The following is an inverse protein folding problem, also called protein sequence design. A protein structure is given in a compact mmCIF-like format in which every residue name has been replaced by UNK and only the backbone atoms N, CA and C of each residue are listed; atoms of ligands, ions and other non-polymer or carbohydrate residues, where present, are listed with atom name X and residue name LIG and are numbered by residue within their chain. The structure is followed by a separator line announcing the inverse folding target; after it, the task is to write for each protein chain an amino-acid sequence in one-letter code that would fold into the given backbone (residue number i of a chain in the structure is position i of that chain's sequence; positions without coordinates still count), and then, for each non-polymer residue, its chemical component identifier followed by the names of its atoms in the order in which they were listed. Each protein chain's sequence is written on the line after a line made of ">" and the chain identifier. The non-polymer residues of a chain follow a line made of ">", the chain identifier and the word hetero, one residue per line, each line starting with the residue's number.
data_IF_419883527401
#
_entry.id   IF_419883527401
#
_cell.length_a   1.000
_cell.length_b   1.000
_cell.length_c   1.000
_cell.angle_alpha   90.00
_cell.angle_beta   90.00
_cell.angle_gamma   90.00
#
_symmetry.space_group_name_H-M   'P 1'
#
loop_
_entity.id
_entity.type
_entity.pdbx_description
1 polymer ?
#
# COMPACT_ATOMS: atom_id res chain seq x y z
N UNK A 1 -47.32 -15.40 48.12
CA UNK A 1 -45.75 -16.23 48.17
C UNK A 1 -44.97 -16.34 46.71
N UNK A 2 -43.96 -15.85 46.72
CA UNK A 2 -43.39 -15.57 45.68
C UNK A 2 -42.07 -16.73 46.20
N UNK A 3 -42.08 -17.67 45.25
CA UNK A 3 -41.10 -18.47 45.48
C UNK A 3 -39.59 -17.62 45.22
N UNK A 4 -38.68 -17.80 46.22
CA UNK A 4 -37.46 -16.94 45.96
C UNK A 4 -36.16 -18.08 45.61
N UNK A 5 -36.41 -18.33 44.28
CA UNK A 5 -35.55 -19.59 44.20
C UNK A 5 -33.92 -18.67 44.84
N UNK A 6 -33.37 -19.15 45.74
CA UNK A 6 -31.98 -18.73 46.03
C UNK A 6 -31.38 -19.34 44.90
N UNK A 7 -30.91 -18.66 43.69
CA UNK A 7 -29.37 -19.72 43.47
C UNK A 7 -28.66 -19.85 44.22
N UNK A 8 -27.84 -21.36 44.08
CA UNK A 8 -27.07 -21.36 45.20
C UNK A 8 -25.84 -21.23 44.77
N UNK A 9 -25.78 -20.46 45.71
CA UNK A 9 -23.71 -20.06 46.14
C UNK A 9 -22.88 -20.89 45.64
N UNK A 10 -22.06 -20.90 44.48
CA UNK A 10 -20.76 -21.89 44.14
C UNK A 10 -19.93 -22.13 45.57
N UNK A 11 -19.72 -23.54 45.58
CA UNK A 11 -18.86 -24.33 46.98
C UNK A 11 -17.60 -24.46 46.48
N UNK A 12 -16.37 -23.23 46.57
CA UNK A 12 -15.22 -23.35 46.35
C UNK A 12 -14.46 -24.17 47.30
N UNK A 13 -13.94 -25.05 46.33
CA UNK A 13 -12.44 -25.96 47.63
C UNK A 13 -11.24 -24.89 47.32
N UNK A 14 -10.46 -25.58 48.45
CA UNK A 14 -9.32 -25.06 48.18
C UNK A 14 -8.12 -25.95 48.58
N UNK A 15 -6.89 -25.79 47.87
CA UNK A 15 -5.75 -26.75 48.39
C UNK A 15 -4.37 -25.59 48.78
N UNK A 16 -3.79 -26.22 49.68
CA UNK A 16 -2.27 -25.16 50.04
C UNK A 16 -1.47 -25.77 49.61
N UNK A 17 -0.80 -24.88 49.05
CA UNK A 17 0.54 -24.42 47.91
C UNK A 17 1.12 -23.14 48.51
N UNK A 18 2.24 -23.09 49.03
CA UNK A 18 3.49 -22.08 48.72
C UNK A 18 2.68 -21.34 50.57
N UNK A 19 2.39 -22.13 51.67
CA UNK A 19 1.53 -21.40 52.66
C UNK A 19 0.19 -20.90 52.37
N UNK A 20 -0.09 -20.71 51.32
CA UNK A 20 -1.52 -19.67 51.04
C UNK A 20 -2.72 -21.00 50.54
N UNK A 21 -3.64 -20.67 50.79
CA UNK A 21 -4.63 -21.19 49.91
C UNK A 21 -5.48 -20.94 49.00
N UNK A 22 -4.95 -21.79 48.08
CA UNK A 22 -5.71 -21.68 46.19
C UNK A 22 -6.84 -22.26 46.28
N UNK A 23 -7.39 -21.51 45.38
CA UNK A 23 -8.79 -22.23 44.85
C UNK A 23 -8.84 -23.60 43.72
N UNK A 24 -9.21 -24.90 44.27
CA UNK A 24 -8.98 -25.79 43.42
C UNK A 24 -10.16 -25.85 42.20
N UNK A 25 -9.63 -25.84 41.13
CA UNK A 25 -10.26 -26.07 39.82
C UNK A 25 -10.50 -27.31 38.90
N UNK A 26 -11.69 -28.25 39.46
CA UNK A 26 -11.31 -29.73 39.15
C UNK A 26 -12.74 -29.81 37.69
N UNK A 27 -13.65 -28.85 38.08
CA UNK A 27 -14.73 -29.56 36.64
C UNK A 27 -15.29 -28.05 36.49
N UNK A 28 -15.87 -27.93 34.99
CA UNK A 28 -16.60 -27.19 34.30
C UNK A 28 -17.13 -26.40 34.89
N UNK A 29 -18.21 -26.83 35.57
CA UNK A 29 -18.70 -25.68 36.64
C UNK A 29 -17.84 -24.55 37.34
N UNK A 30 -16.89 -25.13 37.95
CA UNK A 30 -15.49 -24.40 39.04
C UNK A 30 -15.37 -23.29 38.27
N UNK A 31 -14.93 -23.80 36.45
CA UNK A 31 -14.99 -22.53 35.72
C UNK A 31 -16.11 -21.63 35.23
N UNK A 32 -17.13 -21.81 35.23
CA UNK A 32 -18.08 -20.99 34.67
C UNK A 32 -18.77 -20.32 36.30
N UNK A 33 -18.04 -20.61 36.84
CA UNK A 33 -18.53 -19.63 38.77
C UNK A 33 -17.15 -19.01 38.75
N UNK A 34 -16.43 -18.88 37.72
CA UNK A 34 -15.28 -17.87 38.34
C UNK A 34 -15.77 -16.39 38.32
N UNK A 35 -16.44 -15.93 37.38
CA UNK A 35 -17.05 -14.82 37.30
C UNK A 35 -17.77 -14.45 39.05
N UNK A 36 -17.87 -14.82 39.88
CA UNK A 36 -18.27 -14.86 41.48
C UNK A 36 -17.68 -15.09 42.33
N UNK A 37 -15.93 -15.16 41.90
CA UNK A 37 -14.77 -15.76 42.58
C UNK A 37 -14.39 -14.43 43.21
N UNK A 38 -13.81 -13.85 44.15
CA UNK A 38 -13.50 -12.65 44.90
C UNK A 38 -12.31 -12.64 44.02
N UNK A 39 -11.64 -11.44 43.89
CA UNK A 39 -10.66 -10.90 42.80
C UNK A 39 -9.47 -11.06 43.82
N UNK A 40 -9.51 -11.28 45.05
CA UNK A 40 -8.60 -11.45 46.02
C UNK A 40 -8.34 -12.69 46.17
N UNK A 41 -8.42 -13.66 45.54
CA UNK A 41 -8.32 -14.80 45.53
C UNK A 41 -7.66 -15.50 44.13
N UNK A 42 -7.07 -14.63 43.24
CA UNK A 42 -6.22 -14.45 41.97
C UNK A 42 -4.92 -14.41 42.49
N UNK A 43 -4.28 -15.08 41.63
CA UNK A 43 -2.74 -15.03 42.00
C UNK A 43 -2.43 -13.70 40.99
N UNK A 44 -2.53 -14.08 39.66
CA UNK A 44 -2.23 -13.05 38.56
C UNK A 44 -3.86 -12.32 38.33
N UNK A 45 -3.50 -11.02 37.42
CA UNK A 45 -4.62 -10.23 37.00
C UNK A 45 -4.27 -9.81 35.66
N UNK A 46 -2.74 -10.61 35.03
CA UNK A 46 -2.93 -10.33 33.53
C UNK A 46 -1.36 -11.36 33.47
N UNK A 47 -1.41 -11.73 32.35
CA UNK A 47 -0.79 -12.28 31.06
C UNK A 47 -0.49 -11.93 29.92
N UNK A 48 0.72 -12.02 29.72
CA UNK A 48 1.53 -11.21 27.96
C UNK A 48 1.12 -12.66 27.56
N UNK A 49 0.65 -12.38 25.73
CA UNK A 49 0.39 -13.20 24.98
C UNK A 49 1.86 -13.78 24.35
N UNK A 50 2.53 -13.16 24.55
CA UNK A 50 4.30 -13.20 24.22
C UNK A 50 5.17 -14.14 25.34
N UNK A 51 5.76 -14.86 24.83
CA UNK A 51 7.27 -15.33 25.86
C UNK A 51 6.35 -15.81 26.97
N UNK A 52 5.94 -16.43 26.93
CA UNK A 52 5.69 -17.58 28.35
C UNK A 52 5.17 -19.04 27.37
N UNK A 53 5.57 -20.17 28.26
CA UNK A 53 5.38 -21.69 27.73
C UNK A 53 4.18 -21.69 27.88
N UNK A 54 2.90 -21.64 27.07
CA UNK A 54 2.17 -21.92 26.49
C UNK A 54 1.90 -21.73 25.36
N UNK A 55 0.61 -22.11 24.14
CA UNK A 55 -0.11 -22.13 23.06
C UNK A 55 -0.29 -20.78 22.73
N UNK A 56 0.50 -20.78 21.93
CA UNK A 56 0.66 -18.74 21.62
C UNK A 56 -0.73 -18.71 20.55
N UNK A 57 -1.12 -19.67 20.24
CA UNK A 57 -2.62 -19.54 19.22
C UNK A 57 -3.79 -18.98 20.10
N UNK A 58 -3.82 -20.05 21.17
CA UNK A 58 -4.76 -19.92 22.28
C UNK A 58 -4.62 -18.68 23.05
N UNK A 59 -3.48 -18.27 23.06
CA UNK A 59 -3.17 -17.08 23.86
C UNK A 59 -3.56 -15.49 22.80
N UNK A 60 -3.29 -15.50 21.95
CA UNK A 60 -3.72 -14.88 20.94
C UNK A 60 -5.64 -14.80 20.68
N UNK A 61 -6.17 -15.99 20.48
CA UNK A 61 -7.85 -15.69 20.73
C UNK A 61 -8.45 -15.16 21.78
N UNK A 62 -7.53 -15.69 23.06
CA UNK A 62 -7.83 -15.12 24.69
C UNK A 62 -7.94 -13.17 24.35
N UNK A 63 -7.33 -12.29 23.59
CA UNK A 63 -6.59 -11.47 24.22
C UNK A 63 -7.75 -9.98 22.63
N UNK A 64 -8.84 -10.38 23.01
CA UNK A 64 -9.71 -9.56 22.50
C UNK A 64 -9.62 -8.19 22.10
N UNK A 65 -8.85 -7.60 22.92
CA UNK A 65 -8.51 -5.98 22.40
C UNK A 65 -7.59 -6.08 21.36
N UNK A 66 -6.14 -7.02 21.54
CA UNK A 66 -5.11 -6.99 21.10
C UNK A 66 -4.23 -5.68 21.20
N UNK A 67 -3.87 -5.50 22.76
CA UNK A 67 -3.01 -5.15 23.30
C UNK A 67 -2.10 -5.85 23.66
N UNK A 68 -2.05 -7.13 23.14
CA UNK A 68 -0.57 -8.48 23.96
C UNK A 68 -0.66 -8.53 25.01
N UNK A 69 -1.92 -8.27 25.76
CA UNK A 69 -1.86 -8.44 27.68
C UNK A 69 -3.61 -9.44 27.55
N UNK A 70 -3.64 -10.64 28.02
CA UNK A 70 -4.84 -11.25 28.39
C UNK A 70 -5.35 -10.61 30.21
N UNK A 71 -6.38 -10.64 30.39
CA UNK A 71 -6.97 -9.97 31.73
C UNK A 71 -7.86 -10.88 32.33
N UNK A 72 -8.22 -10.70 33.27
CA UNK A 72 -8.94 -11.15 34.14
C UNK A 72 -10.29 -11.55 33.10
N UNK A 73 -11.35 -10.27 32.78
CA UNK A 73 -12.30 -9.89 31.92
C UNK A 73 -12.09 -11.31 30.72
N UNK A 74 -10.91 -11.01 30.10
CA UNK A 74 -11.17 -12.23 28.49
C UNK A 74 -11.04 -13.45 29.33
N UNK A 75 -10.41 -13.60 30.45
CA UNK A 75 -10.41 -14.95 30.80
C UNK A 75 -12.01 -15.87 31.23
N UNK A 76 -12.76 -14.40 32.25
CA UNK A 76 -14.04 -14.75 31.80
C UNK A 76 -14.81 -14.80 30.85
N UNK A 77 -14.69 -14.53 30.08
CA UNK A 77 -15.56 -14.19 28.57
C UNK A 77 -15.12 -15.14 27.77
N UNK A 78 -13.91 -16.04 27.89
CA UNK A 78 -13.61 -16.95 27.33
C UNK A 78 -14.29 -18.48 27.82
N UNK A 79 -14.36 -18.56 29.57
CA UNK A 79 -14.76 -19.25 29.87
C UNK A 79 -16.53 -19.54 29.76
N UNK A 80 -17.16 -18.35 30.02
CA UNK A 80 -18.38 -18.32 29.47
C UNK A 80 -18.86 -18.15 28.63
N UNK A 81 -18.40 -17.57 27.15
CA UNK A 81 -18.81 -18.24 25.96
C UNK A 81 -18.20 -20.20 25.60
N UNK A 82 -17.38 -20.61 26.03
CA UNK A 82 -16.70 -22.10 25.85
C UNK A 82 -17.49 -22.89 26.57
N UNK A 83 -18.78 -22.56 27.62
CA UNK A 83 -19.60 -22.79 28.77
C UNK A 83 -20.88 -23.03 28.16
N UNK A 84 -21.13 -21.76 27.44
CA UNK A 84 -22.50 -21.27 26.61
C UNK A 84 -22.40 -22.74 25.33
N UNK A 85 -21.31 -22.76 24.86
CA UNK A 85 -21.13 -23.96 23.34
C UNK A 85 -21.58 -25.41 24.06
N UNK A 86 -21.44 -25.76 25.09
CA UNK A 86 -21.49 -26.94 25.77
C UNK A 86 -22.58 -27.81 26.16
N UNK A 87 -22.93 -29.05 26.12
CA UNK A 87 -24.15 -29.72 27.16
C UNK A 87 -23.12 -30.03 27.97
N UNK A 88 -22.17 -30.49 28.09
CA UNK A 88 -21.31 -31.45 29.06
C UNK A 88 -20.15 -30.28 29.58
N UNK A 89 -19.75 -29.16 30.22
CA UNK A 89 -18.81 -28.90 30.60
C UNK A 89 -17.59 -29.30 31.50
N UNK A 90 -17.96 -30.42 31.44
CA UNK A 90 -16.69 -31.13 31.90
C UNK A 90 -15.21 -31.18 30.96
N UNK A 91 -16.12 -31.43 29.38
CA UNK A 91 -15.18 -31.26 28.18
C UNK A 91 -13.98 -30.00 28.23
N UNK A 92 -14.22 -29.10 29.66
CA UNK A 92 -13.46 -28.03 29.73
C UNK A 92 -12.05 -28.29 30.83
N UNK A 93 -12.59 -29.48 30.69
CA UNK A 93 -11.28 -30.03 32.20
C UNK A 93 -10.82 -31.71 31.78
N UNK A 94 -11.06 -32.52 31.11
CA UNK A 94 -10.84 -33.70 30.41
C UNK A 94 -10.70 -33.51 28.54
N UNK A 95 -10.72 -32.17 27.93
CA UNK A 95 -10.61 -31.50 26.66
C UNK A 95 -9.65 -32.24 25.82
N UNK A 96 -8.23 -32.40 27.03
CA UNK A 96 -6.97 -32.55 25.96
C UNK A 96 -6.96 -33.10 24.83
N UNK A 97 -7.83 -34.21 24.63
CA UNK A 97 -7.60 -34.65 23.48
C UNK A 97 -8.73 -34.51 22.42
N UNK A 98 -9.46 -33.93 22.58
CA UNK A 98 -10.35 -33.04 21.37
C UNK A 98 -11.97 -32.47 22.43
N UNK A 99 -13.06 -32.26 21.29
CA UNK A 99 -14.10 -32.19 21.82
C UNK A 99 -15.08 -33.28 20.93
N UNK A 100 -15.85 -33.61 22.39
CA UNK A 100 -16.93 -34.86 21.66
C UNK A 100 -18.10 -33.88 20.70
N UNK A 101 -18.20 -34.58 19.90
CA UNK A 101 -19.50 -33.88 18.83
C UNK A 101 -20.62 -33.58 19.59
N UNK A 102 -20.95 -35.18 20.18
CA UNK A 102 -22.33 -34.84 21.21
C UNK A 102 -21.91 -33.79 22.47
N UNK A 103 -21.01 -33.37 22.99
CA UNK A 103 -20.81 -32.43 24.03
C UNK A 103 -21.37 -31.08 24.16
N UNK A 104 -21.16 -30.88 22.22
CA UNK A 104 -21.63 -29.49 22.10
C UNK A 104 -23.42 -29.04 21.88
N UNK A 105 -23.79 -27.40 22.41
CA UNK A 105 -24.77 -27.57 22.79
C UNK A 105 -26.15 -26.78 21.30
N UNK A 106 -26.30 -27.92 20.85
CA UNK A 106 -27.09 -27.42 19.14
C UNK A 106 -28.25 -26.64 19.79
N UNK A 107 -29.05 -26.30 20.90
CA UNK A 107 -29.65 -25.87 21.82
C UNK A 107 -29.59 -23.87 21.67
N UNK A 108 -28.00 -23.64 21.83
CA UNK A 108 -27.28 -22.47 21.52
C UNK A 108 -27.32 -21.83 20.00
N UNK A 109 -27.44 -20.95 19.94
CA UNK A 109 -27.09 -20.66 18.78
C UNK A 109 -25.67 -20.54 17.96
N UNK A 110 -24.62 -20.43 19.05
CA UNK A 110 -23.32 -20.75 19.15
C UNK A 110 -22.87 -22.43 19.08
N UNK A 111 -23.94 -23.00 19.98
CA UNK A 111 -23.12 -24.25 19.43
C UNK A 111 -23.71 -24.82 18.63
N UNK A 112 -24.61 -24.72 18.03
CA UNK A 112 -25.13 -25.00 16.73
C UNK A 112 -24.41 -24.45 15.78
N UNK A 113 -23.28 -23.74 15.33
CA UNK A 113 -22.78 -23.11 14.83
C UNK A 113 -21.39 -23.56 14.62
N UNK A 114 -21.10 -24.09 15.64
CA UNK A 114 -19.73 -24.50 15.99
C UNK A 114 -19.85 -25.93 15.62
N UNK A 115 -20.86 -26.84 15.92
CA UNK A 115 -21.20 -28.49 15.99
C UNK A 115 -21.30 -28.12 14.41
N UNK A 116 -22.07 -27.54 13.67
CA UNK A 116 -22.22 -27.91 12.32
C UNK A 116 -20.50 -27.35 11.38
N UNK A 117 -20.06 -26.53 11.55
CA UNK A 117 -18.92 -26.68 11.35
C UNK A 117 -18.00 -27.57 11.81
N UNK A 118 -17.91 -27.91 12.80
CA UNK A 118 -16.64 -29.07 13.53
C UNK A 118 -17.11 -30.61 12.45
N UNK A 119 -18.90 -30.58 12.49
CA UNK A 119 -19.25 -31.82 10.93
C UNK A 119 -18.65 -31.48 9.35
N UNK A 120 -18.10 -30.02 9.63
CA UNK A 120 -18.01 -29.75 7.95
C UNK A 120 -16.38 -29.83 8.09
N UNK A 121 -15.72 -29.78 8.85
CA UNK A 121 -14.24 -29.71 8.84
C UNK A 121 -14.22 -31.01 9.07
N UNK A 122 -15.13 -32.37 9.64
CA UNK A 122 -14.26 -33.46 9.67
C UNK A 122 -14.58 -34.10 8.33
N UNK A 123 -15.72 -34.01 7.85
CA UNK A 123 -16.28 -34.57 6.21
C UNK A 123 -15.43 -34.03 5.32
N UNK A 124 -14.66 -32.88 5.10
CA UNK A 124 -13.81 -32.43 4.42
C UNK A 124 -12.12 -32.72 4.67
N UNK A 125 -11.85 -33.64 5.74
CA UNK A 125 -10.94 -34.23 6.41
C UNK A 125 -11.12 -35.26 5.99
N UNK A 126 -11.91 -36.29 5.18
CA UNK A 126 -12.17 -37.43 5.48
C UNK A 126 -13.17 -38.43 6.78
N UNK A 127 -12.88 -37.67 7.86
CA UNK A 127 -13.65 -38.09 8.75
C UNK A 127 -14.58 -38.21 9.17
N UNK A 128 -15.80 -38.20 8.21
CA UNK A 128 -17.33 -38.43 8.63
C UNK A 128 -17.46 -39.26 9.64
N UNK A 129 -16.94 -40.27 10.28
CA UNK A 129 -17.53 -41.40 10.96
C UNK A 129 -16.68 -40.45 12.52
N UNK A 130 -16.33 -40.26 12.51
CA UNK A 130 -15.37 -39.05 13.44
C UNK A 130 -16.22 -38.52 14.72
N UNK A 131 -16.73 -38.66 15.98
CA UNK A 131 -17.19 -38.55 16.97
C UNK A 131 -16.63 -37.25 17.93
N UNK A 132 -15.66 -37.35 17.38
CA UNK A 132 -14.56 -35.72 18.02
C UNK A 132 -13.62 -35.36 17.28
N UNK A 133 -13.31 -33.98 17.44
CA UNK A 133 -12.72 -32.83 16.63
C UNK A 133 -11.62 -32.05 17.69
N UNK A 134 -10.78 -32.17 17.03
CA UNK A 134 -9.16 -32.12 17.53
C UNK A 134 -8.81 -30.37 17.46
N UNK A 135 -7.71 -30.32 18.18
CA UNK A 135 -7.03 -28.97 17.23
C UNK A 135 -6.17 -29.27 15.92
N UNK A 136 -5.71 -30.56 16.15
CA UNK A 136 -4.72 -31.00 15.09
C UNK A 136 -5.66 -30.53 13.63
N UNK A 137 -7.13 -31.47 13.99
CA UNK A 137 -8.24 -30.97 12.96
C UNK A 137 -8.63 -29.65 12.13
N UNK A 138 -8.56 -29.15 13.04
CA UNK A 138 -8.96 -27.35 12.90
C UNK A 138 -7.87 -26.64 12.04
N UNK A 139 -6.46 -27.12 12.46
CA UNK A 139 -5.21 -26.60 12.20
C UNK A 139 -5.15 -27.22 10.37
N UNK A 140 -5.51 -28.85 10.17
CA UNK A 140 -5.16 -29.32 9.35
C UNK A 140 -5.82 -28.82 8.18
N UNK A 141 -7.49 -28.55 8.24
CA UNK A 141 -8.57 -28.28 7.72
C UNK A 141 -7.94 -26.41 7.18
N UNK A 142 -7.79 -25.55 8.47
CA UNK A 142 -7.13 -24.18 7.63
C UNK A 142 -6.17 -24.35 6.84
N UNK A 143 -5.23 -24.98 7.00
CA UNK A 143 -4.34 -25.10 5.63
C UNK A 143 -4.76 -25.56 4.27
N UNK A 144 -5.35 -26.61 4.57
CA UNK A 144 -6.57 -26.72 3.36
C UNK A 144 -7.48 -25.64 2.50
N UNK A 145 -7.76 -24.85 3.56
CA UNK A 145 -8.81 -23.90 2.88
C UNK A 145 -7.70 -22.73 2.59
N UNK A 146 -6.78 -22.46 3.55
CA UNK A 146 -6.07 -20.90 3.11
C UNK A 146 -5.65 -21.43 1.57
N UNK A 147 -5.74 -22.97 1.05
CA UNK A 147 -4.76 -22.26 -0.25
C UNK A 147 -5.71 -23.01 -0.93
N UNK A 148 -7.45 -22.84 -0.65
CA UNK A 148 -8.53 -22.23 -2.10
C UNK A 148 -7.97 -20.92 -2.45
N UNK A 149 -9.12 -21.25 -3.74
CA UNK A 149 -8.95 -19.75 -4.39
C UNK A 149 -9.06 -18.44 -4.11
N UNK A 150 -10.29 -19.05 -3.01
CA UNK A 150 -11.13 -18.14 -2.44
C UNK A 150 -11.28 -18.53 -0.87
N UNK A 151 -10.66 -17.15 -0.03
CA UNK A 151 -10.17 -17.72 1.51
C UNK A 151 -10.58 -16.93 2.72
N UNK A 152 -11.82 -15.93 2.13
CA UNK A 152 -12.14 -15.14 2.46
C UNK A 152 -12.10 -14.43 3.59
N UNK A 153 -10.97 -13.36 3.62
CA UNK A 153 -10.36 -12.51 3.89
C UNK A 153 -10.56 -11.52 3.25
N UNK A 154 -10.86 -11.51 2.04
CA UNK A 154 -11.11 -10.07 0.95
C UNK A 154 -10.03 -9.46 0.50
N UNK A 155 -9.17 -10.39 0.34
CA UNK A 155 -7.48 -10.21 0.00
C UNK A 155 -7.85 -11.41 -1.32
N UNK A 156 -7.22 -10.72 -2.40
CA UNK A 156 -7.31 -11.03 -3.96
C UNK A 156 -6.05 -11.70 -4.32
N UNK A 157 -5.17 -12.81 -4.74
CA UNK A 157 -3.81 -13.08 -5.35
C UNK A 157 -4.07 -13.14 -6.44
N UNK A 158 -2.63 -13.24 -7.09
CA UNK A 158 -2.30 -13.93 -8.69
C UNK A 158 -3.01 -15.63 -8.36
N UNK A 159 -3.21 -15.83 -7.37
CA UNK A 159 -3.80 -17.21 -7.44
C UNK A 159 -5.63 -17.24 -7.80
N UNK A 160 -6.36 -15.95 -7.21
CA UNK A 160 -7.51 -15.90 -7.19
C UNK A 160 -8.00 -16.07 -8.99
N UNK A 161 -7.05 -16.18 -9.75
CA UNK A 161 -7.88 -15.98 -11.20
C UNK A 161 -6.62 -16.40 -12.09
N UNK A 162 -7.11 -17.07 -12.91
CA UNK A 162 -7.06 -18.11 -14.20
C UNK A 162 -6.76 -17.12 -15.42
N UNK A 163 -6.98 -15.69 -15.50
CA UNK A 163 -6.87 -14.59 -16.37
C UNK A 163 -5.02 -14.17 -16.20
N UNK A 164 -5.05 -13.87 -16.85
CA UNK A 164 -3.32 -13.67 -16.76
C UNK A 164 -3.52 -12.10 -17.34
N UNK A 165 -4.22 -11.94 -17.44
CA UNK A 165 -4.63 -10.48 -17.54
C UNK A 165 -4.61 -9.31 -15.88
N UNK A 166 -5.59 -10.12 -15.17
CA UNK A 166 -6.16 -9.93 -13.89
C UNK A 166 -4.80 -10.30 -13.13
N UNK A 167 -4.08 -11.08 -13.21
CA UNK A 167 -3.39 -11.37 -12.75
C UNK A 167 -1.49 -10.10 -12.82
N UNK A 168 -1.98 -9.86 -13.87
CA UNK A 168 -0.93 -8.53 -14.03
C UNK A 168 -1.48 -7.14 -13.43
N UNK A 169 -2.05 -6.98 -13.57
CA UNK A 169 -3.13 -6.11 -12.56
C UNK A 169 -2.93 -6.25 -11.20
N UNK A 170 -2.91 -7.03 -10.78
CA UNK A 170 -3.05 -7.63 -9.35
C UNK A 170 -1.85 -7.16 -8.97
N UNK A 171 -0.74 -7.65 -10.10
CA UNK A 171 0.99 -7.46 -9.86
C UNK A 171 1.44 -6.11 -9.51
N UNK A 172 0.83 -5.39 -10.86
CA UNK A 172 0.66 -3.64 -10.98
C UNK A 172 0.49 -3.07 -9.63
N UNK A 173 -0.65 -3.35 -9.20
CA UNK A 173 -0.77 -2.55 -8.09
C UNK A 173 0.18 -3.06 -6.79
N UNK A 174 0.33 -4.33 -6.68
CA UNK A 174 0.93 -4.98 -5.76
C UNK A 174 2.44 -3.70 -5.87
N UNK A 175 3.15 -3.84 -6.73
CA UNK A 175 4.01 -2.63 -7.21
C UNK A 175 4.43 -1.28 -6.64
N UNK A 176 2.96 -1.04 -6.68
CA UNK A 176 2.51 0.48 -6.90
C UNK A 176 1.90 1.40 -5.56
N UNK A 177 1.02 0.27 -4.75
CA UNK A 177 0.49 0.60 -3.50
C UNK A 177 0.60 -0.02 -2.20
N UNK A 178 1.68 -1.12 -2.81
CA UNK A 178 1.91 -2.21 -1.67
C UNK A 178 0.67 -3.61 -2.14
N UNK A 179 1.33 -4.37 -0.67
CA UNK A 179 0.16 -5.72 -1.00
C UNK A 179 -0.26 -6.08 1.07
N UNK A 180 -1.30 -6.83 0.70
CA UNK A 180 -1.75 -7.41 2.14
C UNK A 180 -1.47 -8.86 2.08
N UNK A 181 -1.14 -9.11 3.15
CA UNK A 181 -0.73 -11.16 3.25
C UNK A 181 -2.09 -11.70 3.46
N UNK A 182 -2.09 -12.33 2.74
CA UNK A 182 -3.56 -13.22 2.07
C UNK A 182 -3.36 -14.12 3.40
N UNK A 183 -4.59 -14.86 3.52
CA UNK A 183 -4.75 -16.28 4.96
C UNK A 183 -3.80 -17.32 3.63
N UNK A 184 -3.44 -17.62 2.72
CA UNK A 184 -2.08 -18.47 2.22
C UNK A 184 -1.26 -18.15 2.39
N UNK A 185 -0.45 -17.08 2.79
CA UNK A 185 0.61 -16.32 3.17
C UNK A 185 1.15 -15.73 1.94
N UNK A 186 0.53 -15.48 1.00
CA UNK A 186 0.83 -14.88 -0.62
C UNK A 186 0.34 -13.16 -0.57
N UNK A 187 1.51 -12.55 -0.90
CA UNK A 187 1.30 -11.33 -1.17
C UNK A 187 -0.50 -11.04 -1.98
N UNK A 188 -1.42 -10.00 -1.74
CA UNK A 188 -2.39 -9.91 -2.52
C UNK A 188 -2.79 -8.24 -1.93
N UNK A 189 -4.27 -7.77 -3.30
CA UNK A 189 -4.65 -6.71 -2.66
C UNK A 189 -6.05 -6.95 -2.56
N UNK A 190 -6.74 -5.88 -1.57
CA UNK A 190 -7.79 -5.97 -1.32
C UNK A 190 -8.44 -4.46 -1.64
N UNK A 191 -9.68 -4.43 -1.83
CA UNK A 191 -10.82 -3.19 -2.33
C UNK A 191 -9.93 -2.25 -1.94
N UNK A 192 -9.77 -1.78 -1.12
CA UNK A 192 -9.07 -0.40 -0.90
C UNK A 192 -8.01 -0.18 -2.12
N UNK A 193 -6.87 -0.94 -2.15
CA UNK A 193 -5.60 -1.11 -2.51
C UNK A 193 -6.39 -0.97 -4.10
N UNK A 194 -6.91 -1.38 -4.47
CA UNK A 194 -8.24 -1.26 -6.18
C UNK A 194 -8.70 -0.74 -6.15
N UNK A 195 -9.01 0.51 -5.68
CA UNK A 195 -10.15 1.52 -5.80
C UNK A 195 -8.49 3.10 -5.73
N UNK A 196 -8.01 2.89 -4.59
CA UNK A 196 -7.08 3.33 -5.01
C UNK A 196 -6.06 3.65 -6.21
N UNK A 197 -5.68 2.84 -6.36
CA UNK A 197 -5.18 2.83 -7.85
C UNK A 197 -5.58 3.14 -9.34
N UNK A 198 -6.93 2.80 -8.91
CA UNK A 198 -7.83 3.80 -10.30
C UNK A 198 -8.01 4.82 -10.13
N UNK A 199 -8.26 5.51 -8.77
CA UNK A 199 -7.89 6.34 -8.29
C UNK A 199 -6.90 7.42 -9.17
N UNK A 200 -6.23 7.13 -8.38
CA UNK A 200 -5.00 7.69 -8.73
C UNK A 200 -3.98 7.52 -10.29
N UNK A 201 -4.43 6.66 -10.79
CA UNK A 201 -4.72 6.33 -12.24
C UNK A 201 -4.76 7.28 -13.07
N UNK A 202 -6.43 7.99 -12.88
CA UNK A 202 -7.28 8.92 -13.60
C UNK A 202 -6.74 9.96 -12.99
N UNK A 203 -6.64 10.52 -11.99
CA UNK A 203 -5.71 11.70 -11.22
C UNK A 203 -4.51 11.80 -12.16
N UNK A 204 -3.91 11.12 -12.12
CA UNK A 204 -2.42 11.48 -12.77
C UNK A 204 -2.07 11.38 -14.75
N UNK A 205 -3.60 10.67 -15.13
CA UNK A 205 -4.08 10.57 -16.59
C UNK A 205 -4.86 11.75 -16.92
N UNK A 206 -5.17 12.14 -16.29
CA UNK A 206 -6.41 13.31 -16.46
C UNK A 206 -4.92 14.93 -16.26
N UNK A 207 -4.23 15.01 -15.02
CA UNK A 207 -3.18 15.95 -15.41
C UNK A 207 -2.36 15.56 -16.57
N UNK A 208 -1.96 14.09 -17.26
CA UNK A 208 -1.00 14.19 -18.58
C UNK A 208 -1.92 14.34 -19.41
N UNK A 209 -3.28 14.55 -19.47
CA UNK A 209 -3.83 14.66 -20.60
C UNK A 209 -4.32 16.35 -20.75
N UNK A 210 -3.79 17.27 -19.39
CA UNK A 210 -4.19 18.50 -19.85
C UNK A 210 -3.64 19.25 -20.84
N UNK A 211 -4.40 19.82 -21.89
CA UNK A 211 -3.75 21.02 -23.07
C UNK A 211 -2.78 22.02 -22.52
N UNK A 212 -1.90 21.94 -22.90
CA UNK A 212 -1.18 23.01 -22.86
C UNK A 212 -1.25 24.21 -23.80
N UNK A 213 -1.89 25.24 -23.35
CA UNK A 213 -2.42 26.32 -24.40
C UNK A 213 -0.86 26.84 -25.31
N UNK A 214 -1.50 26.83 -26.55
CA UNK A 214 -0.74 27.16 -27.98
C UNK A 214 0.32 26.28 -28.14
N UNK A 215 0.44 25.49 -27.58
CA UNK A 215 0.67 24.17 -27.77
C UNK A 215 0.82 22.56 -28.96
N UNK A 216 0.86 22.38 -29.97
CA UNK A 216 0.74 21.35 -30.20
C UNK A 216 1.57 19.57 -30.18
N UNK A 217 2.34 20.31 -29.14
CA UNK A 217 3.03 18.93 -28.78
C UNK A 217 3.92 19.24 -27.55
N UNK A 218 4.39 17.61 -26.62
CA UNK A 218 4.90 18.36 -25.46
C UNK A 218 6.76 17.62 -25.75
N UNK A 219 7.59 18.64 -24.88
CA UNK A 219 8.89 17.82 -24.55
C UNK A 219 8.56 16.20 -24.52
N UNK A 220 9.19 15.63 -25.08
CA UNK A 220 9.25 13.88 -25.00
C UNK A 220 9.55 13.99 -22.89
N UNK A 221 9.32 12.62 -22.60
CA UNK A 221 9.13 12.26 -21.28
C UNK A 221 10.59 11.97 -20.70
N UNK A 222 11.24 11.26 -21.83
CA UNK A 222 13.43 11.17 -21.78
C UNK A 222 13.86 12.54 -22.04
N UNK A 223 14.49 13.03 -20.66
CA UNK A 223 15.73 14.15 -21.19
C UNK A 223 14.88 15.58 -20.81
N UNK A 224 13.47 15.42 -20.48
CA UNK A 224 12.74 16.58 -20.19
C UNK A 224 13.38 17.13 -19.31
N UNK A 225 14.03 16.92 -18.05
CA UNK A 225 14.56 17.91 -17.33
C UNK A 225 15.69 18.54 -17.15
N UNK A 226 16.89 18.02 -18.49
CA UNK A 226 17.88 18.12 -19.11
C UNK A 226 17.27 19.44 -20.26
N UNK A 227 16.48 19.00 -20.95
CA UNK A 227 15.61 20.15 -21.99
C UNK A 227 15.65 21.86 -21.30
N UNK A 228 14.65 21.58 -19.96
CA UNK A 228 14.32 22.52 -19.13
C UNK A 228 15.61 23.37 -18.63
N UNK A 229 16.58 22.25 -17.89
CA UNK A 229 17.62 22.96 -17.68
C UNK A 229 18.67 23.21 -18.69
N UNK A 230 18.90 23.33 -19.88
CA UNK A 230 19.50 23.76 -20.74
C UNK A 230 18.62 25.26 -21.13
N UNK A 231 17.12 24.78 -21.35
CA UNK A 231 16.80 25.95 -21.45
C UNK A 231 16.97 27.45 -20.97
N UNK A 232 16.89 27.49 -19.55
CA UNK A 232 17.67 27.79 -18.47
C UNK A 232 18.44 28.58 -18.35
N UNK A 233 19.44 27.70 -18.65
CA UNK A 233 21.02 28.44 -19.03
C UNK A 233 21.08 28.95 -20.14
N UNK A 234 20.35 28.70 -21.45
CA UNK A 234 20.89 29.43 -22.47
C UNK A 234 19.84 30.53 -22.91
N UNK A 235 18.76 30.44 -21.89
CA UNK A 235 17.99 31.72 -22.29
C UNK A 235 18.26 33.38 -21.87
N UNK A 236 19.57 33.31 -21.26
CA UNK A 236 19.55 34.80 -20.33
C UNK A 236 20.48 35.09 -21.92
N UNK A 237 21.49 34.69 -22.64
CA UNK A 237 21.95 34.53 -23.73
C UNK A 237 21.47 34.99 -24.79
N UNK A 238 20.02 34.45 -25.16
CA UNK A 238 19.26 34.33 -26.31
C UNK A 238 18.93 35.86 -26.05
N UNK A 239 18.13 36.21 -25.08
CA UNK A 239 17.62 37.38 -24.43
C UNK A 239 18.47 38.48 -24.54
N UNK A 240 19.70 38.42 -24.33
CA UNK A 240 20.20 39.48 -24.35
C UNK A 240 21.07 39.61 -25.95
N UNK A 241 21.48 38.73 -26.46
CA UNK A 241 21.33 39.45 -28.21
C UNK A 241 19.93 40.08 -29.01
N UNK A 242 18.58 39.39 -28.60
CA UNK A 242 17.78 40.02 -29.43
C UNK A 242 17.29 41.64 -28.48
N UNK A 243 18.08 41.67 -27.24
CA UNK A 243 17.88 43.21 -26.66
C UNK A 243 18.88 43.65 -27.76
N UNK A 244 20.36 43.25 -27.85
CA UNK A 244 20.92 43.76 -28.48
C UNK A 244 20.56 44.39 -29.75
N UNK A 245 19.85 43.40 -30.50
CA UNK A 245 19.67 43.74 -32.16
C UNK A 245 18.67 44.78 -32.25
N UNK A 246 18.02 44.89 -30.93
CA UNK A 246 16.67 46.06 -30.76
C UNK A 246 17.22 47.21 -30.86
N UNK A 247 18.30 47.21 -29.87
CA UNK A 247 19.27 48.64 -29.62
C UNK A 247 19.80 49.19 -31.20
N UNK A 248 20.51 47.86 -31.59
CA UNK A 248 21.06 48.48 -32.89
C UNK A 248 19.78 48.56 -34.28
N UNK A 249 19.04 48.16 -33.74
CA UNK A 249 17.37 48.70 -34.61
C UNK A 249 16.89 50.06 -34.12
N UNK A 250 16.69 50.69 -32.89
CA UNK A 250 16.57 51.85 -32.32
C UNK A 250 17.90 52.88 -32.77
N UNK A 251 18.93 52.52 -32.85
CA UNK A 251 19.99 53.39 -32.90
C UNK A 251 20.92 52.99 -34.17
N UNK A 252 21.36 53.68 -34.99
CA UNK A 252 22.45 52.74 -36.22
C UNK A 252 23.28 52.72 -35.56
N UNK A 253 23.85 53.56 -34.39
CA UNK A 253 25.61 53.43 -34.36
C UNK A 253 25.90 52.68 -33.10
N UNK A 254 24.16 52.05 -32.11
CA UNK A 254 24.57 50.82 -31.53
C UNK A 254 24.65 49.04 -32.22
N UNK A 255 24.36 48.94 -33.52
CA UNK A 255 24.88 48.23 -34.17
C UNK A 255 26.67 48.23 -33.80
N UNK A 256 27.14 48.88 -34.20
CA UNK A 256 28.60 48.57 -33.93
C UNK A 256 28.92 48.42 -32.19
N UNK A 257 28.51 49.07 -31.36
CA UNK A 257 29.27 49.12 -30.12
C UNK A 257 28.39 47.91 -29.39
N UNK A 258 27.16 47.14 -29.61
CA UNK A 258 26.62 46.01 -28.68
C UNK A 258 27.08 44.78 -30.02
N UNK A 259 28.21 45.04 -30.87
CA UNK A 259 29.01 44.07 -31.26
C UNK A 259 30.55 44.37 -30.51
N UNK A 260 31.32 42.85 -30.46
CA UNK A 260 32.47 42.85 -30.03
C UNK A 260 33.10 43.55 -30.52
N UNK A 261 33.93 44.84 -29.77
CA UNK A 261 35.28 45.56 -30.54
C UNK A 261 36.21 45.43 -30.67
N UNK A 262 37.06 45.44 -31.89
CA UNK A 262 38.13 45.31 -32.41
C UNK A 262 39.09 45.09 -31.64
N UNK A 263 39.52 46.01 -30.30
CA UNK A 263 40.41 45.69 -29.64
C UNK A 263 39.97 44.60 -28.66
N UNK A 264 38.88 44.08 -28.23
CA UNK A 264 38.51 42.98 -27.69
C UNK A 264 38.52 41.88 -28.34
N UNK A 265 38.31 41.90 -29.69
CA UNK A 265 38.88 40.61 -30.43
C UNK A 265 40.84 40.78 -30.60
N UNK A 266 41.11 41.91 -30.60
CA UNK A 266 42.71 41.97 -30.61
C UNK A 266 43.26 41.38 -29.68
N UNK A 267 42.87 41.44 -28.29
CA UNK A 267 43.24 41.52 -26.65
C UNK A 267 43.13 39.30 -26.77
N UNK A 268 41.98 38.75 -28.08
CA UNK A 268 42.12 37.95 -28.07
C UNK A 268 43.02 36.67 -28.87
N UNK A 269 43.57 36.98 -29.63
CA UNK A 269 44.43 36.83 -30.67
C UNK A 269 45.44 36.48 -30.16
N UNK A 270 46.59 37.15 -29.45
CA UNK A 270 47.65 36.30 -28.88
C UNK A 270 47.44 34.93 -28.35
N UNK A 271 46.29 34.74 -27.54
CA UNK A 271 46.18 33.82 -26.67
C UNK A 271 45.60 31.89 -27.26
N UNK A 272 46.11 31.15 -26.59
CA UNK A 272 45.73 29.97 -26.89
C UNK A 272 43.66 29.74 -26.85
N UNK A 273 43.23 30.46 -27.84
CA UNK A 273 41.50 30.36 -27.73
C UNK A 273 41.46 28.79 -27.37
N UNK A 274 41.90 27.71 -27.42
CA UNK A 274 41.04 26.36 -26.70
C UNK A 274 41.10 26.64 -25.35
N UNK A 275 41.62 27.48 -24.45
CA UNK A 275 41.99 27.88 -23.18
C UNK A 275 40.97 29.41 -22.62
N UNK A 276 40.45 30.27 -23.55
CA UNK A 276 39.72 31.15 -23.11
C UNK A 276 38.21 31.06 -23.76
N UNK A 277 37.62 30.12 -23.25
CA UNK A 277 36.81 29.87 -23.03
C UNK A 277 34.98 30.73 -22.55
N UNK A 278 35.28 31.24 -21.36
CA UNK A 278 34.82 32.36 -20.62
C UNK A 278 35.05 33.20 -21.15
N UNK A 279 36.01 33.77 -22.11
CA UNK A 279 36.15 35.47 -22.68
C UNK A 279 35.41 35.11 -23.66
N UNK A 280 35.39 34.03 -24.95
CA UNK A 280 34.98 33.85 -26.16
C UNK A 280 33.47 33.98 -25.43
N UNK A 281 32.94 33.34 -23.90
CA UNK A 281 32.00 33.10 -24.05
C UNK A 281 30.83 34.44 -23.88
N UNK A 282 31.94 35.29 -23.78
CA UNK A 282 31.28 36.42 -22.73
C UNK A 282 30.97 38.09 -24.52
N UNK A 283 31.59 37.38 -25.53
CA UNK A 283 31.41 38.21 -26.78
C UNK A 283 29.50 37.75 -26.88
N UNK A 284 29.13 38.61 -27.45
CA UNK A 284 27.74 38.62 -28.49
C UNK A 284 27.53 36.70 -29.23
N UNK A 285 26.48 36.14 -28.95
CA UNK A 285 25.76 35.10 -29.44
C UNK A 285 26.08 34.97 -30.87
N UNK A 286 25.86 35.79 -31.34
CA UNK A 286 26.06 35.96 -33.19
C UNK A 286 26.25 37.66 -33.41
N UNK A 287 26.59 37.62 -34.74
CA UNK A 287 26.29 39.01 -34.97
C UNK A 287 25.24 39.87 -35.30
N UNK A 288 25.32 41.08 -34.09
CA UNK A 288 24.51 42.02 -33.87
C UNK A 288 24.39 42.67 -34.94
N UNK A 289 22.74 42.27 -35.59
CA UNK A 289 22.21 43.08 -37.12
C UNK A 289 21.12 43.68 -36.68
N UNK A 290 20.43 44.63 -37.37
CA UNK A 290 19.15 45.11 -37.66
C UNK A 290 17.97 44.03 -38.01
N UNK A 291 18.29 43.43 -39.13
CA UNK A 291 16.96 42.14 -39.05
C UNK A 291 17.17 41.06 -37.61
N UNK A 292 17.22 41.32 -36.23
CA UNK A 292 17.36 40.53 -35.53
C UNK A 292 16.82 39.03 -35.59
N UNK A 293 17.28 38.09 -36.15
CA UNK A 293 17.04 36.84 -36.85
C UNK A 293 18.60 36.12 -36.09
N UNK A 294 18.17 35.20 -35.26
CA UNK A 294 19.49 34.40 -34.37
C UNK A 294 19.16 32.49 -35.78
N UNK A 295 20.65 33.18 -36.40
CA UNK A 295 20.60 31.75 -37.17
C UNK A 295 20.80 30.67 -36.25
N UNK A 296 20.58 29.61 -35.77
CA UNK A 296 20.86 28.04 -35.33
C UNK A 296 21.88 27.44 -35.23
N UNK A 297 22.42 27.28 -36.85
CA UNK A 297 23.39 26.67 -37.47
C UNK A 297 24.44 27.37 -37.65
N UNK A 298 24.72 28.68 -38.14
CA UNK A 298 25.82 29.39 -38.29
C UNK A 298 25.93 30.73 -37.57
N UNK A 299 26.98 31.06 -37.52
CA UNK A 299 27.24 32.47 -36.84
C UNK A 299 27.44 32.63 -35.36
N UNK A 300 26.96 31.09 -34.77
CA UNK A 300 27.12 31.09 -33.30
C UNK A 300 28.16 30.66 -33.22
N UNK A 301 28.32 31.72 -31.22
CA UNK A 301 29.51 32.18 -30.87
C UNK A 301 30.52 31.22 -30.40
N UNK A 302 31.19 30.51 -30.75
CA UNK A 302 31.81 29.10 -30.97
C UNK A 302 31.99 28.58 -29.13
N UNK A 303 31.64 29.22 -27.93
CA UNK A 303 31.30 28.68 -26.67
C UNK A 303 30.02 28.27 -26.59
N UNK A 304 29.01 28.89 -27.34
CA UNK A 304 27.50 28.20 -27.08
C UNK A 304 27.33 28.03 -28.48
N UNK A 305 28.25 27.37 -29.35
CA UNK A 305 27.67 26.58 -30.20
C UNK A 305 27.03 24.96 -29.92
N UNK A 306 27.66 24.44 -29.50
CA UNK A 306 27.06 23.24 -28.60
C UNK A 306 25.61 23.20 -27.56
N UNK A 307 25.61 24.06 -26.64
CA UNK A 307 24.47 24.36 -25.99
C UNK A 307 23.20 24.67 -26.74
N UNK A 308 23.45 25.65 -28.20
CA UNK A 308 22.15 26.33 -29.20
C UNK A 308 22.16 25.13 -30.28
N UNK A 309 22.70 23.70 -30.98
CA UNK A 309 22.52 22.91 -31.14
C UNK A 309 21.56 21.84 -30.04
N UNK A 310 22.43 21.69 -28.57
CA UNK A 310 21.02 20.57 -27.91
C UNK A 310 19.56 21.74 -27.59
N UNK A 311 19.63 22.74 -27.30
CA UNK A 311 18.64 23.78 -27.32
C UNK A 311 17.57 23.68 -28.91
N UNK A 312 18.28 23.39 -29.72
CA UNK A 312 17.52 23.08 -30.89
C UNK A 312 16.60 22.18 -30.86
N UNK A 313 17.76 20.97 -30.85
CA UNK A 313 17.18 19.56 -30.94
C UNK A 313 16.28 18.80 -29.93
N UNK A 314 16.27 19.42 -28.61
CA UNK A 314 15.92 18.90 -27.49
C UNK A 314 14.86 19.84 -26.83
N UNK A 315 14.60 21.27 -27.32
CA UNK A 315 13.46 22.05 -26.90
C UNK A 315 12.47 22.75 -28.36
N UNK A 316 13.86 23.31 -29.11
CA UNK A 316 12.81 24.60 -30.23
C UNK A 316 11.92 23.00 -31.26
N UNK A 317 13.00 22.28 -31.67
CA UNK A 317 12.56 20.81 -32.26
C UNK A 317 11.00 20.54 -31.79
N UNK A 318 10.79 19.93 -30.61
CA UNK A 318 9.76 19.37 -30.42
C UNK A 318 8.83 20.45 -30.11
N UNK A 319 8.97 21.49 -29.72
CA UNK A 319 7.65 22.76 -29.60
C UNK A 319 7.39 23.59 -30.69
N UNK A 320 8.19 23.50 -31.83
CA UNK A 320 8.13 24.53 -32.69
C UNK A 320 8.79 23.60 -33.88
N UNK A 321 9.04 22.62 -33.94
CA UNK A 321 9.43 22.00 -35.25
C UNK A 321 10.79 22.53 -35.80
N UNK A 322 11.29 22.57 -37.41
CA UNK A 322 12.38 22.54 -37.70
C UNK A 322 12.89 23.93 -37.89
N UNK A 323 13.12 24.77 -36.88
CA UNK A 323 13.43 26.32 -36.93
C UNK A 323 14.73 26.27 -37.55
N UNK A 324 15.36 26.87 -38.43
CA UNK A 324 16.87 27.44 -38.65
C UNK A 324 16.86 28.71 -38.39
N UNK A 325 15.88 29.64 -38.26
CA UNK A 325 16.37 30.51 -38.07
C UNK A 325 14.97 31.20 -36.91
N UNK A 326 15.52 32.25 -35.90
CA UNK A 326 15.11 31.71 -34.82
C UNK A 326 13.93 33.82 -34.27
N UNK A 327 13.13 34.45 -34.79
CA UNK A 327 12.68 35.61 -34.73
C UNK A 327 12.74 36.18 -33.68
N UNK A 328 12.27 37.47 -32.72
CA UNK A 328 12.44 38.06 -31.70
C UNK A 328 10.94 37.30 -31.11
N UNK A 329 9.81 37.24 -31.85
CA UNK A 329 8.54 37.05 -32.05
C UNK A 329 8.50 35.33 -31.33
N UNK A 330 9.22 34.49 -32.37
CA UNK A 330 9.16 33.21 -32.29
C UNK A 330 9.83 33.24 -30.39
N UNK A 331 11.05 34.14 -30.33
CA UNK A 331 11.48 33.65 -29.06
C UNK A 331 10.79 33.84 -27.75
N UNK A 332 9.67 34.78 -28.21
CA UNK A 332 8.90 35.00 -27.16
C UNK A 332 7.92 34.30 -26.95
N UNK A 333 7.34 33.79 -28.31
CA UNK A 333 6.34 32.54 -28.54
C UNK A 333 6.76 31.11 -27.39
N UNK A 334 8.40 30.65 -27.96
CA UNK A 334 8.82 29.99 -27.21
C UNK A 334 9.09 30.05 -25.60
N UNK A 335 9.03 31.18 -25.13
CA UNK A 335 9.37 31.63 -23.87
C UNK A 335 8.00 30.96 -23.29
N UNK A 336 6.35 31.90 -23.57
CA UNK A 336 5.53 31.54 -23.23
C UNK A 336 4.97 29.49 -23.16
N UNK A 337 5.54 29.10 -24.50
CA UNK A 337 5.68 28.40 -24.22
C UNK A 337 6.00 26.92 -23.52
N UNK A 338 7.26 27.37 -22.94
CA UNK A 338 7.81 26.69 -21.81
C UNK A 338 7.35 27.15 -20.72
N UNK A 339 6.85 28.03 -20.74
CA UNK A 339 6.17 28.66 -18.95
C UNK A 339 4.83 27.79 -18.87
N UNK A 340 4.08 27.41 -19.74
CA UNK A 340 2.99 26.45 -20.52
C UNK A 340 3.47 25.62 -19.43
N UNK A 341 4.27 24.68 -19.65
CA UNK A 341 4.95 23.15 -19.67
C UNK A 341 5.45 23.24 -18.22
N UNK A 342 6.14 24.44 -18.06
CA UNK A 342 6.61 24.58 -16.05
C UNK A 342 5.36 24.56 -15.14
N UNK A 343 4.16 25.00 -15.85
CA UNK A 343 3.08 25.36 -15.11
C UNK A 343 2.49 24.05 -14.85
N UNK A 344 2.60 23.17 -16.26
CA UNK A 344 1.48 21.82 -16.15
C UNK A 344 2.45 20.53 -15.12
N UNK A 345 3.80 21.08 -15.66
CA UNK A 345 5.08 20.18 -14.80
C UNK A 345 4.73 20.50 -13.14
N UNK A 346 4.67 21.58 -12.81
CA UNK A 346 4.64 21.78 -11.43
C UNK A 346 3.57 21.30 -10.54
N UNK A 347 2.30 21.20 -11.45
CA UNK A 347 1.11 20.85 -11.25
C UNK A 347 0.71 18.84 -10.71
N UNK A 348 2.20 18.49 -11.12
CA UNK A 348 2.20 17.04 -11.29
C UNK A 348 1.61 16.42 -10.38
N UNK A 349 0.56 15.31 -10.33
CA UNK A 349 0.34 14.57 -9.24
C UNK A 349 1.27 13.45 -9.13
N UNK A 350 1.89 13.54 -7.75
CA UNK A 350 2.52 12.90 -6.99
C UNK A 350 2.07 11.11 -6.69
N UNK A 351 2.37 10.57 -7.48
CA UNK A 351 2.01 9.04 -7.00
C UNK A 351 2.62 7.88 -7.50
N UNK A 352 3.05 6.90 -6.95
CA UNK A 352 3.59 6.02 -7.14
C UNK A 352 3.07 4.91 -8.29
N UNK A 353 1.65 5.26 -8.89
CA UNK A 353 1.62 4.32 -9.97
C UNK A 353 2.07 4.76 -11.27
N UNK A 354 2.69 6.34 -11.05
CA UNK A 354 3.32 7.00 -12.19
C UNK A 354 4.69 6.10 -12.77
N UNK A 355 5.29 5.30 -12.01
CA UNK A 355 6.24 4.52 -12.04
C UNK A 355 5.85 3.17 -13.41
N UNK A 356 4.61 3.02 -13.38
CA UNK A 356 4.11 1.94 -14.79
C UNK A 356 4.36 2.57 -16.09
N UNK A 357 4.19 4.38 -16.59
CA UNK A 357 4.59 4.64 -17.25
C UNK A 357 3.15 4.78 -18.10
N UNK A 358 3.02 5.77 -18.88
CA UNK A 358 1.75 6.33 -19.48
C UNK A 358 0.98 5.25 -20.45
N UNK A 359 1.94 4.44 -20.65
CA UNK A 359 1.33 3.48 -21.91
C UNK A 359 0.34 2.35 -21.53
N UNK A 360 0.64 1.79 -19.74
CA UNK A 360 0.24 0.91 -19.33
C UNK A 360 -1.16 1.16 -18.39
N UNK A 361 -0.70 2.91 -18.03
CA UNK A 361 -1.81 3.48 -17.22
C UNK A 361 -3.28 3.66 -17.84
N UNK A 362 -2.58 3.76 -19.66
CA UNK A 362 -3.67 4.31 -20.94
C UNK A 362 -4.64 2.71 -20.74
N UNK A 363 -3.60 1.50 -20.79
CA UNK A 363 -4.39 0.21 -20.68
C UNK A 363 -5.33 0.39 -19.61
N UNK A 364 -4.47 0.20 -18.44
CA UNK A 364 -5.87 -0.15 -17.59
C UNK A 364 -7.09 0.90 -17.59
N UNK A 365 -6.97 2.50 -18.03
CA UNK A 365 -8.40 2.88 -18.00
C UNK A 365 -8.98 2.51 -19.33
N UNK A 366 -8.57 1.78 -20.27
CA UNK A 366 -9.16 1.32 -21.30
C UNK A 366 -9.33 0.05 -21.33
N UNK A 367 -9.33 -1.01 -20.52
CA UNK A 367 -9.90 -2.44 -20.37
C UNK A 367 -10.85 -2.58 -19.11
N UNK A 368 -10.84 -1.15 -18.10
CA UNK A 368 -11.28 -0.56 -16.83
C UNK A 368 -11.96 -2.42 -16.10
N UNK A 369 -10.45 -2.90 -15.27
CA UNK A 369 -10.54 -3.68 -14.77
C UNK A 369 -10.80 -4.16 -13.45
N UNK A 370 -11.61 -2.76 -13.01
CA UNK A 370 -11.66 -2.40 -11.50
C UNK A 370 -12.98 -3.43 -11.17
N UNK A 371 -13.97 -3.20 -12.09
CA UNK A 371 -15.19 -4.11 -11.64
C UNK A 371 -15.07 -5.91 -11.61
N UNK A 372 -14.10 -6.05 -12.62
CA UNK A 372 -13.76 -7.85 -12.46
C UNK A 372 -13.06 -7.76 -11.08
N UNK A 373 -11.76 -7.09 -10.57
CA UNK A 373 -11.41 -7.44 -10.12
C UNK A 373 -12.00 -7.09 -8.48
N UNK A 374 -12.80 -6.18 -7.97
CA UNK A 374 -14.15 -6.11 -6.98
C UNK A 374 -14.64 -7.46 -6.90
N UNK A 375 -15.41 -7.62 -8.46
CA UNK A 375 -16.04 -8.99 -7.95
C UNK A 375 -15.31 -10.10 -7.94
N UNK A 376 -13.67 -10.08 -7.80
CA UNK A 376 -13.19 -11.34 -7.16
C UNK A 376 -13.30 -11.09 -5.40
N UNK A 377 -12.87 -9.75 -4.83
CA UNK A 377 -13.05 -9.44 -3.81
C UNK A 377 -14.01 -9.99 -3.46
N UNK A 378 -15.42 -9.55 -3.74
CA UNK A 378 -16.86 -10.18 -3.49
C UNK A 378 -17.25 -11.44 -3.17
N UNK A 379 -16.40 -12.07 -4.45
CA UNK A 379 -16.66 -13.56 -4.50
C UNK A 379 -16.11 -13.70 -3.19
N UNK A 380 -14.64 -13.72 -2.78
CA UNK A 380 -13.96 -14.32 -1.67
C UNK A 380 -14.68 -13.99 -0.34
N UNK A 381 -14.88 -12.96 -0.26
CA UNK A 381 -15.58 -12.05 1.14
C UNK A 381 -16.91 -12.78 1.30
N UNK A 382 -17.74 -13.61 0.52
CA UNK A 382 -19.09 -13.86 0.21
C UNK A 382 -18.78 -15.56 1.33
N UNK A 383 -17.18 -16.24 0.85
CA UNK A 383 -17.14 -16.45 2.27
C UNK A 383 -16.97 -16.86 3.42
N UNK A 384 -16.26 -15.80 3.52
CA UNK A 384 -15.55 -15.07 5.21
C UNK A 384 -16.60 -15.69 6.49
N UNK A 385 -18.53 -15.67 6.52
CA UNK A 385 -18.64 -16.78 7.34
C UNK A 385 -19.15 -18.05 7.57
N UNK A 386 -17.96 -19.04 6.68
CA UNK A 386 -18.09 -20.32 6.47
C UNK A 386 -16.16 -20.22 6.89
N UNK A 387 -15.86 -19.42 6.84
CA UNK A 387 -14.40 -19.47 7.86
C UNK A 387 -14.09 -18.73 9.13
N UNK A 388 -15.03 -17.54 9.19
CA UNK A 388 -14.91 -17.24 10.82
C UNK A 388 -15.84 -18.54 11.95
N UNK A 389 -16.90 -19.39 11.15
CA UNK A 389 -17.13 -20.70 11.63
C UNK A 389 -16.42 -21.80 12.49
N UNK A 390 -15.61 -21.48 11.08
CA UNK A 390 -14.14 -22.56 11.28
C UNK A 390 -13.18 -21.81 12.67
N UNK A 391 -13.06 -21.09 12.36
CA UNK A 391 -12.27 -20.24 13.73
C UNK A 391 -13.01 -20.23 14.93
N UNK A 392 -14.10 -20.42 15.11
CA UNK A 392 -14.71 -20.47 16.08
C UNK A 392 -14.82 -22.17 16.58
N UNK A 393 -14.14 -23.23 15.99
CA UNK A 393 -14.05 -24.68 16.05
C UNK A 393 -12.58 -24.50 16.61
N UNK A 394 -11.69 -24.03 16.08
CA UNK A 394 -10.57 -23.79 16.74
C UNK A 394 -10.20 -23.45 17.81
N UNK A 395 -11.64 -21.77 18.10
CA UNK A 395 -11.39 -21.40 19.45
C UNK A 395 -11.88 -21.99 20.76
N UNK A 396 -13.11 -22.85 20.43
CA UNK A 396 -14.02 -24.21 21.00
C UNK A 396 -12.76 -25.53 21.75
N UNK A 397 -12.06 -26.01 20.68
CA UNK A 397 -10.87 -26.96 20.78
C UNK A 397 -10.00 -26.63 21.57
N UNK A 398 -9.51 -25.50 21.43
CA UNK A 398 -8.39 -24.65 22.40
C UNK A 398 -8.54 -24.36 23.62
N UNK A 399 -9.96 -23.97 23.50
CA UNK A 399 -10.05 -23.65 25.12
C UNK A 399 -10.68 -24.36 26.02
N UNK A 400 -11.39 -25.58 25.41
CA UNK A 400 -11.61 -27.06 25.80
C UNK A 400 -10.09 -27.87 26.29
N UNK A 401 -9.28 -27.57 25.73
CA UNK A 401 -8.08 -27.86 25.83
C UNK A 401 -6.83 -27.30 26.85
N UNK A 402 -6.93 -25.64 26.80
CA UNK A 402 -6.20 -25.05 27.52
C UNK A 402 -6.63 -24.32 28.18
N UNK A 403 -8.42 -24.01 28.74
CA UNK A 403 -8.30 -22.98 29.77
C UNK A 403 -8.26 -23.01 31.06
N UNK A 404 -8.45 -24.46 31.64
CA UNK A 404 -8.30 -24.71 33.08
C UNK A 404 -6.44 -24.66 33.46
N UNK A 405 -5.71 -25.36 32.74
CA UNK A 405 -4.44 -25.22 32.49
C UNK A 405 -3.85 -23.48 32.93
N UNK A 406 -4.87 -22.64 31.45
CA UNK A 406 -4.36 -20.89 31.99
C UNK A 406 -5.45 -20.83 33.11
N UNK A 407 -6.14 -21.17 33.59
CA UNK A 407 -6.90 -20.75 34.93
C UNK A 407 -6.22 -21.23 36.02
N UNK A 408 -5.45 -22.16 36.76
CA UNK A 408 -4.66 -22.35 37.25
C UNK A 408 -3.47 -21.82 37.55
N UNK A 409 -2.89 -21.05 36.55
CA UNK A 409 -1.98 -20.12 36.71
C UNK A 409 -2.48 -18.57 37.03
N UNK A 410 -3.95 -18.38 36.64
CA UNK A 410 -4.72 -16.83 37.56
C UNK A 410 -5.23 -17.08 38.66
N UNK A 411 -5.28 -17.96 39.37
CA UNK A 411 -6.02 -18.35 40.83
C UNK A 411 -5.98 -19.66 41.71
#
# INVERSE_FOLDING_TARGET
>A
MANNVSATQHQWKFFRAGGFDQVLLESGDDLVALSGLDKKLWAALSCPVKGVEFDQRTLQLLDTDADDHIRVPEILAAVEWTGACLKDRQVMVNGQQGVPLSAIDSETEDGRRVLDAARTILANLGKENADLITVEDTIEFGTILARTRFNGDGVITALTTDDETLKGWIADIIQCIGSETDRSGEPGVNREMIERFDTETAAWLAWNDEPLAGLTTRLPDEGREEAIRLWHLVRPKIDDFFLRCSMASFDSRAAVVMNSSDESLAALAPRNLSEAENDIALLPLSAVTTQGVLDLERGINPAWRTMIAQLRSSVIYPLSGNVAMLSSSQWEELKQAVQAYETWWSNRVETTVANLGIARLRQWSAEQPVTELLSLVDRDLALQPEFDAIEQVERLTRYCRDLLPLANNFV
#
